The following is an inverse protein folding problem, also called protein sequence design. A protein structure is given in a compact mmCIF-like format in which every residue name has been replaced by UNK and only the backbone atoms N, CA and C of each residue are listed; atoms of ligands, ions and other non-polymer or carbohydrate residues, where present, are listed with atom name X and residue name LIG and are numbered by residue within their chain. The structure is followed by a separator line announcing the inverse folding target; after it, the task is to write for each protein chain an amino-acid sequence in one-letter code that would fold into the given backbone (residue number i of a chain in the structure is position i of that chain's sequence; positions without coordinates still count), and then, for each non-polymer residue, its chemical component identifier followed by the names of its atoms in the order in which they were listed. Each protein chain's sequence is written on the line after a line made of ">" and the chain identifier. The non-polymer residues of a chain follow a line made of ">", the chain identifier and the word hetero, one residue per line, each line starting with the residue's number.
data_IF_286477629358
#
_entry.id   IF_286477629358
#
_cell.length_a   1.000
_cell.length_b   1.000
_cell.length_c   1.000
_cell.angle_alpha   90.00
_cell.angle_beta   90.00
_cell.angle_gamma   90.00
#
_symmetry.space_group_name_H-M   'P 1'
#
loop_
_entity.id
_entity.type
_entity.pdbx_description
1 polymer ?
#
# COMPACT_ATOMS: atom_id res chain seq x y z
N UNK A 1 26.38 -9.34 -8.62
CA UNK A 1 25.46 -9.48 -7.30
C UNK A 1 24.55 -8.47 -7.87
N UNK A 2 25.40 -7.05 -8.27
CA UNK A 2 24.40 -5.82 -8.12
C UNK A 2 23.28 -5.76 -9.39
N UNK A 3 23.75 -6.43 -10.77
CA UNK A 3 22.49 -6.83 -11.73
C UNK A 3 20.99 -7.60 -10.90
N UNK A 4 21.86 -8.23 -10.86
CA UNK A 4 20.23 -9.39 -10.07
C UNK A 4 19.55 -8.35 -9.04
N UNK A 5 20.31 -7.76 -8.10
CA UNK A 5 19.56 -7.42 -7.30
C UNK A 5 19.02 -5.69 -7.64
N UNK A 6 19.35 -5.10 -8.56
CA UNK A 6 18.56 -4.18 -9.21
C UNK A 6 17.53 -4.63 -10.00
N UNK A 7 17.54 -5.59 -10.86
CA UNK A 7 16.14 -6.54 -11.54
C UNK A 7 15.39 -7.24 -10.05
N UNK A 8 15.71 -7.18 -9.08
CA UNK A 8 14.34 -7.42 -8.28
C UNK A 8 14.09 -6.37 -7.64
N UNK A 9 14.88 -5.27 -7.40
CA UNK A 9 14.17 -3.88 -6.89
C UNK A 9 13.26 -3.12 -8.44
N UNK A 10 13.41 -3.69 -9.36
CA UNK A 10 12.99 -3.26 -10.43
C UNK A 10 11.49 -3.92 -10.60
N UNK A 11 11.65 -5.33 -10.24
CA UNK A 11 10.67 -6.23 -10.31
C UNK A 11 9.14 -6.11 -9.30
N UNK A 12 10.05 -5.87 -8.23
CA UNK A 12 8.92 -5.26 -7.16
C UNK A 12 8.19 -4.08 -7.33
N UNK A 13 8.85 -3.37 -7.51
CA UNK A 13 8.55 -1.70 -8.06
C UNK A 13 7.70 -1.73 -9.12
N UNK A 14 7.67 -2.90 -10.12
CA UNK A 14 6.76 -2.50 -11.11
C UNK A 14 5.59 -3.47 -10.55
N UNK A 15 5.81 -4.72 -10.45
CA UNK A 15 4.40 -5.33 -9.59
C UNK A 15 3.70 -4.58 -8.88
N UNK A 16 4.52 -3.64 -7.71
CA UNK A 16 3.64 -2.50 -7.04
C UNK A 16 2.75 -1.39 -8.18
N UNK A 17 3.49 -0.69 -8.87
CA UNK A 17 2.58 0.35 -9.81
C UNK A 17 1.37 -0.92 -10.74
N UNK A 18 2.21 -1.94 -11.19
CA UNK A 18 0.93 -2.87 -11.79
C UNK A 18 -0.23 -2.89 -11.09
N UNK A 19 -0.29 -3.49 -9.57
CA UNK A 19 -1.09 -3.40 -8.61
C UNK A 19 -1.72 -2.08 -8.66
N UNK A 20 -1.04 -1.29 -7.88
CA UNK A 20 -2.03 0.11 -8.03
C UNK A 20 -2.92 0.49 -9.56
N UNK A 21 -2.41 0.34 -10.66
CA UNK A 21 -3.16 0.60 -11.80
C UNK A 21 -4.46 -0.38 -11.74
N UNK A 22 -4.26 -1.39 -11.47
CA UNK A 22 -5.68 -2.27 -11.56
C UNK A 22 -6.39 -1.78 -10.52
N UNK A 23 -6.14 -1.65 -9.44
CA UNK A 23 -6.39 -1.14 -7.94
C UNK A 23 -7.73 0.27 -8.20
N UNK A 24 -6.84 1.17 -9.18
CA UNK A 24 -7.06 2.85 -10.10
C UNK A 24 -8.34 1.73 -10.48
N UNK A 25 -8.06 1.17 -11.80
CA UNK A 25 -9.08 1.16 -13.17
C UNK A 25 -10.29 0.32 -12.20
N UNK A 26 -10.50 -0.76 -11.16
CA UNK A 26 -11.41 -1.57 -10.61
C UNK A 26 -12.39 -0.60 -9.74
N UNK A 27 -11.79 0.49 -8.96
CA UNK A 27 -12.48 1.63 -8.01
C UNK A 27 -12.81 2.62 -9.52
N UNK A 28 -12.15 3.01 -10.60
CA UNK A 28 -13.39 3.39 -11.39
C UNK A 28 -14.29 2.99 -12.06
N UNK A 29 -14.05 1.16 -12.48
CA UNK A 29 -15.09 0.47 -12.59
C UNK A 29 -16.22 0.60 -12.22
N UNK A 30 -16.37 0.71 -10.73
CA UNK A 30 -16.98 0.51 -9.74
C UNK A 30 -17.99 1.93 -10.00
N UNK A 31 -17.26 3.20 -9.85
CA UNK A 31 -17.80 4.39 -9.82
C UNK A 31 -18.76 4.65 -11.57
N UNK A 32 -18.17 4.13 -12.73
CA UNK A 32 -18.69 4.28 -14.13
C UNK A 32 -19.83 3.00 -14.08
N UNK A 33 -20.17 1.74 -13.69
CA UNK A 33 -21.05 1.19 -13.17
C UNK A 33 -22.30 1.67 -12.12
N UNK A 34 -21.94 2.53 -11.00
CA UNK A 34 -22.84 3.20 -10.43
C UNK A 34 -23.77 3.92 -10.55
N UNK A 35 -22.59 4.79 -11.76
CA UNK A 35 -23.66 5.88 -12.88
C UNK A 35 -24.40 5.57 -13.66
N UNK A 36 -24.21 4.17 -14.78
CA UNK A 36 -24.97 3.76 -15.35
C UNK A 36 -26.23 3.12 -14.66
N UNK A 37 -26.44 2.55 -13.24
CA UNK A 37 -27.36 1.82 -12.79
C UNK A 37 -28.10 2.90 -12.04
N UNK A 38 -27.36 4.14 -12.16
CA UNK A 38 -28.27 5.50 -11.26
C UNK A 38 -29.36 6.10 -12.56
N UNK A 39 -28.72 5.87 -14.08
CA UNK A 39 -28.96 6.63 -15.52
C UNK A 39 -30.45 5.28 -16.00
N UNK A 40 -30.32 4.05 -15.41
CA UNK A 40 -31.65 3.02 -15.89
C UNK A 40 -32.57 3.31 -14.81
N UNK A 41 -32.11 3.62 -13.36
CA UNK A 41 -33.65 3.83 -12.36
C UNK A 41 -33.87 5.29 -12.45
N UNK A 42 -34.08 5.84 -13.30
CA UNK A 42 -35.28 7.28 -13.25
C UNK A 42 -36.60 6.95 -13.61
N UNK A 43 -36.92 5.34 -13.36
CA UNK A 43 -38.07 5.37 -13.61
C UNK A 43 -38.08 4.32 -12.11
N UNK A 44 -39.17 4.51 -11.19
CA UNK A 44 -39.74 4.02 -10.00
C UNK A 44 -38.73 3.83 -8.87
N UNK A 45 -39.58 5.38 -7.96
CA UNK A 45 -39.70 5.32 -6.67
C UNK A 45 -38.78 4.73 -5.61
N UNK A 46 -38.15 4.96 -5.29
CA UNK A 46 -37.54 4.85 -3.56
C UNK A 46 -36.61 5.77 -3.37
N UNK A 47 -37.22 7.05 -2.93
CA UNK A 47 -36.73 8.41 -2.17
C UNK A 47 -37.36 8.02 -1.04
N UNK A 48 -36.12 7.38 0.23
CA UNK A 48 -36.08 8.02 1.60
C UNK A 48 -34.97 6.92 2.33
N UNK A 49 -33.72 7.19 1.76
CA UNK A 49 -32.22 6.56 2.34
C UNK A 49 -31.29 6.98 2.05
N UNK A 50 -30.03 7.82 2.23
CA UNK A 50 -28.66 7.66 1.72
C UNK A 50 -28.34 8.35 0.36
N UNK A 51 -28.84 9.73 0.60
CA UNK A 51 -28.29 11.01 -0.30
C UNK A 51 -26.87 11.22 0.47
N UNK A 52 -26.77 11.30 1.70
CA UNK A 52 -25.45 11.72 2.44
C UNK A 52 -24.47 10.54 2.21
N UNK A 53 -24.92 9.37 2.29
CA UNK A 53 -23.95 7.71 2.42
C UNK A 53 -23.36 7.38 0.88
N UNK A 54 -24.32 8.28 -0.13
CA UNK A 54 -23.65 8.27 -1.54
C UNK A 54 -22.70 9.47 -1.91
N UNK A 55 -22.67 10.43 -1.18
CA UNK A 55 -21.07 11.10 -1.15
C UNK A 55 -19.98 11.13 -0.43
N UNK A 56 -20.49 10.14 0.89
CA UNK A 56 -19.41 10.10 1.59
C UNK A 56 -19.02 8.86 0.88
N UNK A 57 -19.33 7.63 0.92
CA UNK A 57 -18.81 7.15 0.03
C UNK A 57 -18.15 7.54 -1.52
N UNK A 58 -18.30 8.20 -1.84
CA UNK A 58 -17.76 9.05 -3.16
C UNK A 58 -16.56 9.79 -2.95
N UNK A 59 -16.32 10.32 -2.16
CA UNK A 59 -15.12 11.04 -1.26
C UNK A 59 -14.18 10.08 -0.98
N UNK A 60 -14.74 9.14 -0.17
CA UNK A 60 -13.98 7.57 0.32
C UNK A 60 -13.11 7.29 -1.07
N UNK A 61 -13.75 7.22 -1.84
CA UNK A 61 -13.42 6.16 -3.44
C UNK A 61 -12.33 7.48 -3.94
N UNK A 62 -11.96 8.86 -3.93
CA UNK A 62 -11.61 9.48 -4.59
C UNK A 62 -10.39 9.74 -3.24
N UNK A 63 -10.37 9.58 -2.05
CA UNK A 63 -9.50 9.56 -1.27
C UNK A 63 -8.41 8.21 -0.97
N UNK A 64 -9.46 7.30 -1.50
CA UNK A 64 -8.18 5.97 -1.90
C UNK A 64 -7.64 6.09 -3.56
N UNK A 65 -8.22 6.66 -4.52
CA UNK A 65 -7.59 7.11 -5.51
C UNK A 65 -6.46 7.60 -5.45
N UNK A 66 -6.56 8.67 -4.71
CA UNK A 66 -5.40 9.80 -4.20
C UNK A 66 -4.44 8.62 -3.15
N UNK A 67 -4.74 8.30 -2.80
CA UNK A 67 -3.66 7.47 -1.99
C UNK A 67 -3.08 6.74 -2.75
N UNK A 68 -3.68 5.32 -3.34
CA UNK A 68 -3.11 4.86 -4.54
C UNK A 68 -2.23 5.38 -5.88
N UNK A 69 -2.89 6.92 -5.92
CA UNK A 69 -1.80 7.72 -6.82
C UNK A 69 0.07 8.35 -6.19
N UNK A 70 -0.38 8.66 -4.93
CA UNK A 70 0.93 8.80 -4.01
C UNK A 70 1.39 7.46 -3.99
N UNK A 71 0.72 6.57 -3.81
CA UNK A 71 1.43 4.69 -3.76
C UNK A 71 2.43 4.74 -5.06
N UNK A 72 1.80 4.88 -6.11
CA UNK A 72 2.64 4.46 -7.57
C UNK A 72 3.54 5.76 -7.61
N UNK A 73 3.55 6.82 -7.01
CA UNK A 73 4.65 7.84 -6.91
C UNK A 73 5.95 7.39 -5.76
N UNK A 74 5.46 6.98 -4.93
CA UNK A 74 6.18 6.36 -3.94
C UNK A 74 7.32 4.79 -4.58
N UNK A 75 6.47 4.19 -5.37
CA UNK A 75 7.63 3.04 -6.25
C UNK A 75 7.86 3.60 -7.18
N UNK A 76 7.48 4.31 -7.73
CA UNK A 76 8.27 5.07 -8.90
C UNK A 76 9.94 5.88 -8.20
N UNK A 77 9.64 6.57 -7.09
CA UNK A 77 10.67 6.93 -6.63
C UNK A 77 11.63 5.43 -5.92
N UNK A 78 11.11 4.19 -5.73
CA UNK A 78 12.15 3.17 -5.16
C UNK A 78 13.08 2.53 -6.86
N UNK A 79 11.94 2.97 -7.27
CA UNK A 79 12.64 2.43 -8.98
C UNK A 79 14.22 3.24 -9.15
N UNK A 80 13.51 5.22 -9.01
CA UNK A 80 14.24 5.72 -9.54
C UNK A 80 15.42 5.76 -8.39
N UNK A 81 15.45 5.83 -7.20
CA UNK A 81 16.81 5.31 -6.00
C UNK A 81 17.35 4.05 -6.38
N UNK A 82 17.19 3.07 -6.88
CA UNK A 82 17.71 1.66 -7.58
C UNK A 82 18.47 2.16 -8.90
N UNK A 83 17.95 3.25 -9.67
CA UNK A 83 18.52 3.64 -10.90
C UNK A 83 19.59 4.51 -10.18
N UNK A 84 19.71 5.69 -9.53
CA UNK A 84 20.35 6.48 -9.28
C UNK A 84 21.24 5.86 -8.13
N UNK A 85 21.35 5.00 -7.83
CA UNK A 85 21.60 4.22 -7.20
C UNK A 85 22.06 5.01 -5.26
N UNK A 86 20.86 6.37 -5.48
CA UNK A 86 20.91 6.91 -4.03
C UNK A 86 20.09 6.22 -2.93
N UNK A 87 20.28 5.89 -2.25
CA UNK A 87 19.96 5.14 -1.04
C UNK A 87 18.96 5.98 -0.31
N UNK A 88 18.84 7.33 -0.52
CA UNK A 88 18.45 8.14 0.12
C UNK A 88 16.64 8.30 -0.30
N UNK A 89 16.39 8.04 -1.44
CA UNK A 89 15.14 7.50 -2.43
C UNK A 89 14.24 6.09 -1.64
N UNK A 90 15.06 4.81 -1.16
CA UNK A 90 14.81 3.88 -0.85
C UNK A 90 14.17 4.23 1.17
N UNK A 91 14.75 5.40 1.38
CA UNK A 91 14.51 5.64 3.02
C UNK A 91 12.69 6.08 3.01
N UNK A 92 12.54 6.81 2.07
CA UNK A 92 11.66 7.90 1.84
C UNK A 92 10.44 6.58 1.51
N UNK A 93 10.45 5.83 0.70
CA UNK A 93 9.73 4.64 0.41
C UNK A 93 9.30 3.60 1.41
N UNK A 94 10.37 3.75 2.41
CA UNK A 94 10.16 2.40 3.10
C UNK A 94 9.48 2.79 4.50
N UNK A 95 9.31 4.20 4.47
CA UNK A 95 8.70 4.85 5.96
C UNK A 95 7.20 5.25 5.05
N UNK A 96 6.81 5.04 4.20
CA UNK A 96 5.84 5.49 3.73
C UNK A 96 5.32 3.93 3.72
N UNK A 97 6.00 2.91 3.10
CA UNK A 97 5.51 1.53 3.07
C UNK A 97 5.28 1.13 4.96
N UNK A 98 5.84 1.86 5.87
CA UNK A 98 5.70 1.63 7.23
C UNK A 98 4.54 2.25 7.69
N UNK A 99 3.71 3.25 7.03
CA UNK A 99 2.61 4.13 7.16
C UNK A 99 1.64 2.95 6.78
N UNK A 100 1.97 2.35 5.66
CA UNK A 100 0.89 1.42 5.00
C UNK A 100 0.68 0.15 6.44
N UNK A 101 1.54 -0.38 6.75
CA UNK A 101 1.75 -1.77 7.52
C UNK A 101 0.88 -1.17 9.01
N UNK A 102 1.02 -0.08 9.40
CA UNK A 102 0.42 0.73 10.39
C UNK A 102 -1.06 0.80 10.41
N UNK A 103 -1.60 1.09 9.03
CA UNK A 103 -2.98 0.95 8.66
C UNK A 103 -3.44 -0.48 8.78
N UNK A 104 -2.79 -1.32 7.78
CA UNK A 104 -3.21 -2.64 8.05
C UNK A 104 -3.35 -3.20 9.08
N UNK A 105 -2.58 -3.22 10.30
CA UNK A 105 -2.72 -3.52 11.89
C UNK A 105 -3.74 -2.49 12.11
N UNK A 106 -4.79 -1.57 12.18
CA UNK A 106 -5.87 -1.12 12.82
C UNK A 106 -6.94 -1.74 11.63
N UNK A 107 -6.93 -2.03 10.58
CA UNK A 107 -7.58 -2.37 9.69
C UNK A 107 -7.94 -4.15 10.29
N UNK A 108 -6.89 -4.81 10.74
CA UNK A 108 -6.98 -5.99 11.40
C UNK A 108 -7.25 -5.86 12.77
N UNK A 109 -7.37 -4.86 13.69
CA UNK A 109 -8.32 -4.74 15.09
C UNK A 109 -9.18 -4.24 14.55
N UNK A 110 -9.46 -3.46 13.52
CA UNK A 110 -11.00 -3.42 13.04
C UNK A 110 -12.20 -4.18 12.83
N UNK A 111 -11.28 -5.50 11.73
CA UNK A 111 -12.00 -6.81 11.46
C UNK A 111 -12.06 -7.88 12.71
N UNK A 112 -10.98 -7.89 13.65
CA UNK A 112 -10.88 -8.49 15.28
C UNK A 112 -12.32 -8.00 15.90
N UNK A 113 -12.52 -6.77 15.99
CA UNK A 113 -13.69 -6.36 16.94
C UNK A 113 -14.52 -6.51 15.77
N UNK A 114 -15.33 -7.07 14.91
CA UNK A 114 -16.48 -7.01 14.34
C UNK A 114 -16.57 -8.15 14.25
N UNK A 115 -15.53 -9.26 14.40
CA UNK A 115 -15.51 -10.75 14.61
C UNK A 115 -16.17 -10.74 15.92
N UNK A 116 -15.84 -10.40 17.15
CA UNK A 116 -16.33 -9.85 18.87
C UNK A 116 -17.91 -9.64 18.72
N UNK A 117 -17.98 -9.03 17.87
CA UNK A 117 -20.24 -8.06 17.98
C UNK A 117 -20.56 -9.22 16.53
N UNK A 118 -20.24 -10.47 16.41
CA UNK A 118 -21.05 -11.47 16.17
C UNK A 118 -20.94 -11.97 14.51
N UNK A 119 -20.58 -11.05 13.99
CA UNK A 119 -20.43 -11.73 12.22
C UNK A 119 -19.34 -12.31 11.71
N UNK A 120 -19.10 -13.71 11.80
CA UNK A 120 -18.20 -13.90 12.25
C UNK A 120 -16.98 -14.49 10.77
N UNK A 121 -18.17 -15.05 10.20
CA UNK A 121 -17.85 -15.78 8.53
C UNK A 121 -17.10 -14.27 7.62
N UNK A 122 -17.90 -13.36 7.77
CA UNK A 122 -17.28 -12.25 7.26
C UNK A 122 -16.01 -11.57 7.56
N UNK A 123 -16.28 -11.24 8.70
CA UNK A 123 -14.45 -11.02 9.67
C UNK A 123 -13.67 -11.86 9.30
N UNK A 124 -14.17 -13.21 9.89
CA UNK A 124 -12.62 -13.93 9.39
C UNK A 124 -12.08 -13.78 8.03
N UNK A 125 -12.72 -13.90 7.13
CA UNK A 125 -12.66 -13.86 5.92
C UNK A 125 -11.32 -12.62 5.70
N UNK A 126 -12.10 -11.22 6.26
CA UNK A 126 -11.32 -10.39 5.87
C UNK A 126 -9.86 -9.83 6.38
N UNK A 127 -9.89 -10.69 7.75
CA UNK A 127 -8.62 -11.17 8.53
C UNK A 127 -7.97 -11.70 7.94
N UNK A 128 -8.21 -12.83 7.85
CA UNK A 128 -7.03 -13.81 6.46
C UNK A 128 -6.74 -13.30 5.41
N UNK A 129 -7.58 -12.20 4.91
CA UNK A 129 -7.15 -11.33 3.86
C UNK A 129 -5.87 -10.00 4.22
N UNK A 130 -6.59 -9.47 5.18
CA UNK A 130 -5.30 -8.63 6.04
C UNK A 130 -4.11 -9.09 6.72
N UNK A 131 -4.36 -10.38 7.04
CA UNK A 131 -2.83 -11.62 7.19
C UNK A 131 -2.22 -10.97 5.90
N UNK A 132 -2.52 -11.85 5.05
CA UNK A 132 -2.08 -11.91 4.17
C UNK A 132 -1.56 -11.04 2.97
N UNK A 133 -1.96 -9.91 3.52
CA UNK A 133 -1.62 -8.73 2.65
C UNK A 133 -0.15 -8.36 3.50
N UNK A 134 -0.63 -8.27 4.66
CA UNK A 134 0.25 -8.27 5.57
C UNK A 134 1.88 -8.87 5.70
N UNK A 135 1.22 -10.12 5.10
CA UNK A 135 2.60 -11.28 4.95
C UNK A 135 3.49 -10.73 3.82
N UNK A 136 3.05 -9.86 2.40
CA UNK A 136 3.29 -9.59 1.29
C UNK A 136 3.76 -8.19 1.44
N UNK A 137 3.91 -7.45 1.82
CA UNK A 137 4.32 -5.74 2.33
C UNK A 137 5.52 -6.27 3.42
N UNK A 138 5.76 -7.01 4.67
CA UNK A 138 6.82 -7.29 5.06
C UNK A 138 7.69 -7.94 4.41
N UNK A 139 7.43 -9.67 3.16
CA UNK A 139 8.25 -9.30 2.33
C UNK A 139 8.99 -8.03 1.15
N UNK A 140 8.14 -7.73 0.98
CA UNK A 140 8.74 -6.45 -0.07
C UNK A 140 9.66 -5.53 1.27
N UNK A 141 9.05 -5.15 1.97
CA UNK A 141 10.12 -4.46 2.74
C UNK A 141 11.42 -4.93 3.22
N UNK A 142 11.22 -6.15 3.48
CA UNK A 142 12.53 -6.85 3.72
C UNK A 142 13.68 -6.92 2.44
N UNK A 143 13.15 -7.50 1.65
CA UNK A 143 13.52 -7.10 0.14
C UNK A 143 14.00 -5.95 -0.31
N UNK A 144 13.58 -4.51 -0.11
CA UNK A 144 13.24 -3.54 0.15
C UNK A 144 15.28 -3.11 0.75
N UNK A 145 14.76 -3.30 2.12
CA UNK A 145 15.72 -3.17 3.06
C UNK A 145 16.98 -3.68 2.85
N UNK A 146 17.24 -5.24 2.19
CA UNK A 146 18.76 -5.68 1.63
C UNK A 146 19.06 -5.09 0.43
N UNK A 147 18.12 -4.19 -0.20
CA UNK A 147 19.10 -3.42 -1.24
C UNK A 147 19.28 -2.65 -0.88
N UNK A 148 18.70 -1.49 0.30
CA UNK A 148 19.34 -0.44 0.79
C UNK A 148 20.49 -0.81 1.57
N UNK A 149 20.82 -1.91 1.96
CA UNK A 149 22.01 -2.39 2.92
C UNK A 149 23.03 -2.42 1.58
N UNK A 150 22.99 -2.85 0.32
CA UNK A 150 23.74 -3.68 -0.46
C UNK A 150 24.41 -2.50 -1.07
N UNK A 151 23.19 -0.93 -1.35
CA UNK A 151 23.92 -0.07 -1.98
C UNK A 151 24.42 0.95 -1.04
N UNK A 152 24.09 0.83 0.04
CA UNK A 152 24.84 1.59 1.41
C UNK A 152 26.33 1.64 1.29
N UNK A 153 26.49 0.02 1.78
CA UNK A 153 27.58 -0.48 1.75
C UNK A 153 28.57 -0.65 0.33
N UNK A 154 27.84 -0.44 -0.42
CA UNK A 154 28.58 -0.64 -1.78
C UNK A 154 29.45 1.39 -1.94
N UNK A 155 28.99 2.04 -1.59
CA UNK A 155 29.45 3.39 -1.50
C UNK A 155 30.55 3.67 -0.86
N UNK A 156 30.18 2.96 0.62
CA UNK A 156 31.39 3.72 1.79
C UNK A 156 32.44 2.99 1.99
N UNK A 157 33.84 3.01 1.28
CA UNK A 157 35.07 2.94 2.30
C UNK A 157 35.32 3.88 2.85
N UNK A 158 34.61 4.40 3.36
CA UNK A 158 34.63 5.15 4.66
C UNK A 158 33.59 6.30 4.83
N UNK A 159 32.90 5.87 6.63
CA UNK A 159 33.04 6.44 7.57
C UNK A 159 31.49 6.36 8.36
N UNK A 160 32.02 5.98 9.57
CA UNK A 160 31.07 5.72 10.57
C UNK A 160 29.97 6.88 10.90
N UNK A 161 29.10 6.79 10.05
CA UNK A 161 27.62 6.96 10.14
C UNK A 161 26.77 6.09 11.09
N UNK A 162 26.86 6.44 12.57
CA UNK A 162 25.60 5.89 13.03
C UNK A 162 24.53 5.90 12.55
N UNK A 163 23.64 4.88 11.70
CA UNK A 163 22.28 5.58 11.32
C UNK A 163 21.83 5.07 12.42
N UNK A 164 20.34 5.95 12.23
CA UNK A 164 19.44 6.43 12.95
C UNK A 164 17.86 5.58 13.07
N UNK A 165 18.36 4.43 11.71
CA UNK A 165 17.51 3.56 11.38
C UNK A 165 18.15 2.39 12.18
N UNK A 166 19.31 1.88 12.96
CA UNK A 166 19.49 0.92 13.79
C UNK A 166 18.88 0.93 15.05
N UNK A 167 18.73 2.24 15.28
CA UNK A 167 17.53 1.93 16.47
C UNK A 167 15.85 1.70 16.45
N UNK A 168 15.73 1.61 15.19
CA UNK A 168 14.27 1.13 14.65
C UNK A 168 14.18 -0.30 14.76
N UNK A 169 15.61 -0.90 14.20
CA UNK A 169 15.41 -2.51 14.14
C UNK A 169 15.35 -3.08 15.53
N UNK A 170 15.90 -1.95 16.55
CA UNK A 170 16.19 -3.10 17.89
C UNK A 170 14.48 -2.31 18.52
N UNK A 171 13.60 -1.87 18.16
CA UNK A 171 12.19 -1.45 18.17
C UNK A 171 11.22 -2.57 17.72
N UNK A 172 11.52 -3.46 16.71
CA UNK A 172 10.84 -4.55 15.77
C UNK A 172 11.35 -6.23 16.25
N UNK A 173 12.37 -5.77 16.91
CA UNK A 173 12.85 -7.24 17.63
C UNK A 173 13.05 -7.23 18.45
#
# INVERSE_FOLDING_TARGET
>A
MVSALNGFGLAIGTMDIIGAVFFELMIICMLWRSRVTVKKTASKQAKKMTFQGKEVGRRMLWIYVFLLNIWILASVLLICGIFLNKPQLLIFWLIWCLGGLILDIVFMLWWLWELLTGDAIDALTNILISILTMAIEFCFVYAVYNIYINLSSSGDGASNYIHPLLRFSYFLF
#
